data_IF_967459313072
#
_entry.id   IF_967459313072
#
_cell.length_a   1.000
_cell.length_b   1.000
_cell.length_c   1.000
_cell.angle_alpha   90.00
_cell.angle_beta   90.00
_cell.angle_gamma   90.00
#
_symmetry.space_group_name_H-M   'P 1'
#
loop_
_entity.id
_entity.type
_entity.pdbx_description
1 polymer ?
#
# COMPACT_ATOMS: atom_id res chain seq x y z
N UNK A 1 -28.18 -12.46 -0.37
CA UNK A 1 -27.66 -11.61 -0.54
C UNK A 1 -26.73 -11.07 -1.59
N UNK A 2 -26.71 -10.69 -2.76
CA UNK A 2 -26.08 -10.04 -3.97
C UNK A 2 -24.75 -8.96 -3.41
N UNK A 3 -23.67 -9.01 -3.98
CA UNK A 3 -22.57 -7.91 -3.41
C UNK A 3 -21.07 -7.75 -4.97
N UNK A 4 -21.38 -6.88 -5.27
CA UNK A 4 -20.98 -6.10 -6.35
C UNK A 4 -19.47 -5.80 -5.65
N UNK A 5 -18.33 -6.06 -6.35
CA UNK A 5 -17.18 -5.88 -5.69
C UNK A 5 -16.24 -5.16 -6.92
N UNK A 6 -15.97 -3.71 -6.96
CA UNK A 6 -15.10 -3.52 -8.00
C UNK A 6 -13.66 -3.44 -7.47
N UNK A 7 -12.98 -3.69 -8.97
CA UNK A 7 -11.18 -3.43 -8.82
C UNK A 7 -10.72 -3.65 -10.06
N UNK A 8 -11.31 -2.75 -10.69
CA UNK A 8 -10.60 -2.52 -12.34
C UNK A 8 -9.18 -2.06 -12.34
N UNK A 9 -8.73 -1.21 -11.29
CA UNK A 9 -7.12 -0.57 -11.13
C UNK A 9 -6.22 -1.91 -10.86
N UNK A 10 -6.46 -2.95 -9.82
CA UNK A 10 -5.87 -3.63 -9.27
C UNK A 10 -5.15 -4.27 -10.71
N UNK A 11 -3.80 -4.70 -10.41
CA UNK A 11 -3.24 -5.33 -11.02
C UNK A 11 -1.95 -5.81 -10.15
N UNK A 12 -1.18 -5.53 -9.36
CA UNK A 12 0.15 -5.72 -8.59
C UNK A 12 -0.30 -4.94 -7.03
N UNK A 13 0.75 -5.46 -6.64
CA UNK A 13 1.05 -4.53 -5.56
C UNK A 13 0.54 -5.01 -4.06
N UNK A 14 -0.39 -3.99 -3.13
CA UNK A 14 -1.24 -3.98 -2.18
C UNK A 14 -2.59 -4.03 -2.96
N UNK A 15 -2.48 -3.17 -3.86
CA UNK A 15 -4.32 -3.04 -4.46
C UNK A 15 -4.45 -4.67 -5.04
N UNK A 16 -3.67 -5.54 -5.31
CA UNK A 16 -3.83 -6.86 -5.51
C UNK A 16 -4.04 -7.46 -4.05
N UNK A 17 -3.31 -7.20 -3.14
CA UNK A 17 -3.14 -8.08 -2.04
C UNK A 17 -4.86 -7.82 -1.60
N UNK A 18 -5.16 -6.96 -1.41
CA UNK A 18 -6.76 -6.19 -0.76
C UNK A 18 -7.52 -7.18 -1.81
N UNK A 19 -7.59 -7.37 -3.17
CA UNK A 19 -8.48 -7.51 -4.30
C UNK A 19 -8.74 -9.42 -3.57
N UNK A 20 -7.21 -10.15 -3.92
CA UNK A 20 -7.41 -11.29 -3.48
C UNK A 20 -7.79 -11.61 -2.10
N UNK A 21 -7.87 -10.88 -1.15
CA UNK A 21 -8.46 -11.29 0.35
C UNK A 21 -10.15 -11.03 0.25
N UNK A 22 -10.32 -9.79 -0.12
CA UNK A 22 -11.75 -9.85 -0.52
C UNK A 22 -12.17 -11.60 -1.17
N UNK A 23 -11.91 -12.26 -2.12
CA UNK A 23 -12.08 -12.99 -3.07
C UNK A 23 -11.47 -14.36 -2.18
N UNK A 24 -10.72 -14.39 -1.00
CA UNK A 24 -10.33 -15.46 -0.28
C UNK A 24 -11.82 -15.75 0.27
N UNK A 25 -12.29 -14.20 1.03
CA UNK A 25 -13.22 -14.01 1.94
C UNK A 25 -14.50 -14.39 1.05
N UNK A 26 -14.56 -14.07 -0.26
CA UNK A 26 -16.08 -14.49 -0.98
C UNK A 26 -16.04 -15.90 -0.93
N UNK A 27 -15.14 -16.74 -1.64
CA UNK A 27 -14.94 -18.59 -1.73
C UNK A 27 -15.27 -18.71 -0.35
N UNK A 28 -14.79 -18.59 0.80
CA UNK A 28 -15.40 -18.99 2.10
C UNK A 28 -16.58 -18.71 2.73
N UNK A 29 -17.05 -17.56 2.19
CA UNK A 29 -18.59 -17.62 2.28
C UNK A 29 -19.88 -18.29 1.84
N UNK A 30 -19.19 -19.30 0.66
CA UNK A 30 -20.31 -19.86 -0.21
C UNK A 30 -21.34 -20.51 0.72
N UNK A 31 -21.37 -21.06 1.84
CA UNK A 31 -22.40 -21.66 2.97
C UNK A 31 -23.27 -20.49 3.34
N UNK A 32 -23.12 -19.36 3.36
CA UNK A 32 -23.65 -17.88 3.82
C UNK A 32 -25.07 -17.44 3.25
N UNK A 33 -25.46 -17.80 1.62
CA UNK A 33 -26.23 -17.57 0.84
C UNK A 33 -25.40 -16.39 -0.17
N UNK A 34 -24.89 -15.92 -0.18
CA UNK A 34 -23.95 -14.45 -0.24
C UNK A 34 -23.36 -14.71 -1.69
N UNK A 35 -23.87 -14.04 -3.04
CA UNK A 35 -23.32 -14.16 -4.20
C UNK A 35 -22.66 -13.22 -4.47
N UNK A 36 -21.30 -13.59 -4.94
CA UNK A 36 -20.53 -12.20 -5.15
C UNK A 36 -20.48 -12.23 -6.88
N UNK A 37 -19.84 -11.41 -7.18
CA UNK A 37 -19.68 -10.53 -8.54
C UNK A 37 -18.65 -9.75 -8.31
N UNK A 38 -17.33 -10.20 -9.02
CA UNK A 38 -16.35 -9.52 -9.24
C UNK A 38 -16.22 -8.84 -10.56
N UNK A 39 -15.76 -7.38 -10.46
CA UNK A 39 -15.69 -6.69 -11.60
C UNK A 39 -14.13 -6.42 -11.24
N UNK A 40 -13.39 -7.01 -12.02
CA UNK A 40 -12.09 -6.81 -12.38
C UNK A 40 -11.64 -6.23 -13.97
N UNK A 41 -10.11 -5.49 -14.14
CA UNK A 41 -9.24 -5.90 -15.34
C UNK A 41 -8.88 -7.30 -15.77
N UNK A 42 -7.11 -7.18 -15.35
CA UNK A 42 -6.24 -8.36 -16.06
C UNK A 42 -6.12 -9.90 -15.02
N UNK A 43 -6.11 -9.36 -13.34
CA UNK A 43 -6.10 -10.20 -12.88
C UNK A 43 -6.77 -12.12 -13.55
N UNK A 44 -6.60 -12.86 -12.68
CA UNK A 44 -7.25 -14.18 -13.02
C UNK A 44 -7.87 -14.88 -11.91
N UNK A 45 -8.49 -14.65 -11.46
CA UNK A 45 -9.78 -15.26 -10.29
C UNK A 45 -10.60 -16.72 -11.01
N UNK A 46 -10.74 -17.43 -10.63
CA UNK A 46 -11.66 -18.67 -10.81
C UNK A 46 -13.39 -18.16 -10.16
N UNK A 47 -14.23 -18.70 -11.20
CA UNK A 47 -15.33 -18.61 -10.61
C UNK A 47 -15.98 -19.71 -9.98
N UNK A 48 -16.90 -19.44 -8.67
CA UNK A 48 -17.17 -20.89 -7.89
C UNK A 48 -18.62 -20.97 -7.76
N UNK A 49 -19.38 -21.63 -6.79
CA UNK A 49 -20.87 -21.97 -6.80
C UNK A 49 -20.99 -20.90 -6.26
N UNK A 50 -20.76 -19.52 -5.78
CA UNK A 50 -20.93 -18.69 -5.09
C UNK A 50 -20.24 -17.22 -5.93
N UNK A 51 -19.48 -17.39 -6.33
CA UNK A 51 -18.39 -16.20 -7.24
C UNK A 51 -18.64 -16.58 -8.66
N UNK A 52 -18.49 -15.23 -8.86
CA UNK A 52 -18.50 -14.87 -10.69
C UNK A 52 -17.33 -13.79 -10.95
N UNK A 53 -16.82 -13.92 -12.04
CA UNK A 53 -16.05 -12.51 -12.16
C UNK A 53 -15.88 -12.14 -13.51
N UNK A 54 -16.29 -11.27 -13.45
CA UNK A 54 -16.80 -10.22 -15.00
C UNK A 54 -14.87 -9.39 -15.09
N UNK A 55 -14.86 -9.97 -16.42
CA UNK A 55 -13.44 -9.12 -16.49
C UNK A 55 -13.21 -8.05 -17.74
N UNK A 56 -12.82 -6.86 -18.00
CA UNK A 56 -12.22 -5.82 -18.46
C UNK A 56 -10.94 -5.28 -19.11
N UNK A 57 -10.15 -6.16 -19.56
CA UNK A 57 -8.93 -6.09 -19.65
C UNK A 57 -8.69 -4.56 -20.42
N UNK A 58 -9.63 -3.95 -21.56
CA UNK A 58 -9.45 -2.91 -22.07
C UNK A 58 -9.25 -2.21 -21.60
N UNK A 59 -9.92 -1.98 -20.65
CA UNK A 59 -10.45 -1.05 -18.88
C UNK A 59 -8.49 0.11 -19.39
N UNK A 60 -7.59 -1.17 -19.31
CA UNK A 60 -6.42 -0.93 -18.97
C UNK A 60 -5.51 -0.12 -20.31
N UNK A 61 -6.07 0.24 -21.83
CA UNK A 61 -5.39 0.51 -22.63
C UNK A 61 -5.17 2.53 -22.52
N UNK A 62 -6.28 2.94 -22.04
CA UNK A 62 -5.96 4.40 -21.67
C UNK A 62 -6.70 4.92 -20.43
N UNK A 63 -6.49 6.18 -20.11
CA UNK A 63 -7.33 6.86 -18.76
C UNK A 63 -9.23 7.55 -19.93
N UNK A 64 -9.24 7.30 -21.20
CA UNK A 64 -10.34 7.18 -21.89
C UNK A 64 -10.89 6.30 -21.90
N UNK A 65 -10.27 5.29 -21.82
CA UNK A 65 -11.32 4.04 -21.33
C UNK A 65 -11.72 3.46 -20.66
N UNK A 66 -10.68 4.04 -19.22
CA UNK A 66 -10.92 3.95 -17.62
C UNK A 66 -12.15 4.96 -17.41
N UNK A 67 -12.37 6.17 -17.95
CA UNK A 67 -12.93 7.09 -17.42
C UNK A 67 -14.99 6.74 -18.71
N UNK A 68 -14.58 6.19 -20.02
CA UNK A 68 -16.02 5.47 -20.28
C UNK A 68 -16.20 4.38 -19.30
N UNK A 69 -15.39 3.64 -18.89
CA UNK A 69 -16.03 2.19 -17.79
C UNK A 69 -16.67 2.96 -16.93
N UNK A 70 -15.86 3.43 -16.09
CA UNK A 70 -16.65 4.13 -14.60
C UNK A 70 -17.55 5.34 -15.19
N UNK A 71 -17.94 5.56 -15.92
CA UNK A 71 -19.18 6.39 -16.61
C UNK A 71 -20.19 5.73 -17.20
N UNK A 72 -20.08 4.81 -17.71
CA UNK A 72 -21.26 4.14 -18.81
C UNK A 72 -20.93 2.62 -18.36
N UNK A 73 -19.86 1.66 -18.57
CA UNK A 73 -20.19 0.45 -18.37
C UNK A 73 -20.49 0.01 -17.03
N UNK A 74 -19.81 0.53 -15.90
CA UNK A 74 -19.97 0.06 -14.48
C UNK A 74 -21.76 0.53 -13.91
N UNK A 75 -22.15 1.82 -14.19
CA UNK A 75 -23.20 2.37 -13.44
C UNK A 75 -24.37 0.96 -14.53
N UNK A 76 -24.54 0.87 -15.70
CA UNK A 76 -25.29 -0.02 -16.56
C UNK A 76 -24.60 -1.72 -16.15
N UNK A 77 -23.62 -2.33 -15.78
CA UNK A 77 -23.62 -3.10 -14.49
C UNK A 77 -24.49 -3.58 -13.58
N UNK A 78 -24.67 -2.10 -12.86
CA UNK A 78 -25.24 -1.89 -11.54
C UNK A 78 -26.48 -2.64 -11.92
N UNK A 79 -27.04 -1.54 -12.59
CA UNK A 79 -28.62 -1.44 -12.93
C UNK A 79 -29.06 -2.92 -13.32
N UNK A 80 -27.82 -3.75 -14.44
CA UNK A 80 -28.40 -4.88 -14.72
C UNK A 80 -28.46 -6.10 -13.57
N UNK A 81 -27.23 -6.04 -12.90
CA UNK A 81 -27.06 -7.13 -11.81
C UNK A 81 -27.96 -6.84 -10.44
N UNK A 82 -28.48 -5.55 -10.25
CA UNK A 82 -28.91 -5.20 -9.42
C UNK A 82 -28.68 -5.40 -7.85
N UNK A 83 -27.58 -5.25 -7.64
CA UNK A 83 -27.04 -6.00 -5.92
C UNK A 83 -27.81 -5.46 -5.12
N UNK A 84 -27.33 -6.09 -3.71
CA UNK A 84 -28.15 -5.34 -2.34
C UNK A 84 -26.73 -4.47 -2.10
N UNK A 85 -25.71 -4.73 -2.24
CA UNK A 85 -24.48 -3.91 -2.01
C UNK A 85 -23.68 -3.99 -2.93
N UNK A 86 -22.74 -2.80 -3.34
CA UNK A 86 -21.70 -2.75 -4.00
C UNK A 86 -20.60 -2.17 -3.07
N UNK A 87 -19.29 -2.89 -3.36
CA UNK A 87 -17.74 -3.05 -2.54
C UNK A 87 -17.18 -2.39 -3.36
N UNK A 88 -16.48 -1.02 -3.70
CA UNK A 88 -15.60 -0.44 -4.18
C UNK A 88 -14.18 -0.32 -3.48
N UNK A 89 -13.58 -1.23 -4.07
CA UNK A 89 -11.67 -1.55 -3.86
C UNK A 89 -11.06 -0.21 -4.46
N UNK A 90 -11.78 1.11 -5.85
CA UNK A 90 -10.80 1.35 -6.16
C UNK A 90 -10.72 3.02 -5.61
N UNK A 91 -10.88 3.39 -4.73
CA UNK A 91 -11.34 4.59 -3.69
C UNK A 91 -11.81 5.68 -4.10
N UNK A 92 -13.28 5.45 -4.89
CA UNK A 92 -13.66 6.28 -5.59
C UNK A 92 -15.22 5.22 -5.92
N UNK A 93 -16.58 5.62 -5.51
CA UNK A 93 -17.90 5.16 -5.76
C UNK A 93 -18.12 5.31 -7.11
N UNK A 94 -19.35 4.34 -7.15
CA UNK A 94 -19.48 3.67 -8.97
C UNK A 94 -20.47 4.87 -9.10
N UNK A 95 -20.21 5.97 -9.83
CA UNK A 95 -21.10 7.31 -10.16
C UNK A 95 -22.67 6.64 -10.82
N UNK A 96 -23.89 7.59 -10.74
CA UNK A 96 -25.16 7.40 -11.00
C UNK A 96 -25.99 6.55 -10.40
N UNK A 97 -25.64 5.58 -9.34
CA UNK A 97 -26.07 4.36 -8.87
C UNK A 97 -26.95 4.34 -7.45
N UNK A 98 -27.00 5.55 -7.18
CA UNK A 98 -27.68 6.04 -5.81
C UNK A 98 -28.09 5.72 -5.02
N UNK A 99 -28.96 4.50 -5.93
CA UNK A 99 -30.05 3.70 -4.68
C UNK A 99 -29.25 2.38 -4.45
N UNK A 100 -28.26 2.24 -4.62
CA UNK A 100 -27.26 0.86 -4.43
C UNK A 100 -26.45 1.49 -2.94
N UNK A 101 -26.58 0.49 -1.86
CA UNK A 101 -25.97 0.89 -1.29
C UNK A 101 -24.27 0.53 -1.91
N UNK A 102 -23.81 1.44 -1.20
CA UNK A 102 -22.15 1.85 -1.54
C UNK A 102 -21.10 1.82 -0.81
N UNK A 103 -20.76 0.87 -0.27
CA UNK A 103 -19.25 0.30 0.95
C UNK A 103 -18.28 0.91 -0.39
N UNK A 104 -17.41 1.96 0.44
CA UNK A 104 -15.75 2.18 -0.27
C UNK A 104 -15.02 1.90 0.64
N UNK A 105 -13.65 1.21 0.14
CA UNK A 105 -12.54 1.09 0.21
C UNK A 105 -11.64 1.69 0.18
N UNK A 106 -10.85 2.25 1.05
CA UNK A 106 -9.77 3.94 0.93
C UNK A 106 -8.62 3.19 1.19
N UNK A 107 -7.75 3.11 0.27
CA UNK A 107 -6.01 2.36 0.53
C UNK A 107 -5.50 3.45 -0.24
N UNK A 108 -5.79 5.01 -0.56
CA UNK A 108 -5.06 5.86 -1.07
C UNK A 108 -4.67 7.13 -0.11
N UNK A 109 -3.79 7.24 0.68
CA UNK A 109 -3.12 8.05 1.29
C UNK A 109 -2.59 9.07 1.03
N UNK A 110 -2.16 9.57 -0.30
CA UNK A 110 -1.78 10.87 -0.98
C UNK A 110 -2.64 12.12 -0.65
N UNK A 111 -3.96 11.68 -0.74
CA UNK A 111 -5.02 13.25 -0.60
C UNK A 111 -4.54 13.21 0.64
N UNK A 112 -4.31 12.33 1.27
CA UNK A 112 -5.01 12.47 3.14
C UNK A 112 -3.28 13.49 3.38
N UNK A 113 -2.34 13.04 3.42
CA UNK A 113 -0.72 13.22 4.15
C UNK A 113 -0.92 15.30 3.85
N UNK A 114 -0.01 15.54 5.00
CA UNK A 114 0.52 16.87 4.85
C UNK A 114 1.71 17.62 4.03
N UNK A 115 2.26 16.38 3.78
CA UNK A 115 3.71 16.97 2.37
C UNK A 115 2.99 16.96 0.84
N UNK A 116 3.37 17.79 0.64
CA UNK A 116 2.98 18.29 -1.19
C UNK A 116 3.77 18.35 -2.02
N UNK A 117 3.24 17.56 -2.69
CA UNK A 117 4.44 17.35 -3.67
C UNK A 117 4.27 18.62 -5.18
N UNK A 118 5.28 18.99 -5.36
CA UNK A 118 5.09 19.75 -6.55
C UNK A 118 4.71 19.35 -7.91
N UNK A 119 4.05 20.25 -8.91
CA UNK A 119 3.90 19.46 -10.26
C UNK A 119 5.07 19.44 -10.66
N UNK A 120 6.40 19.93 -10.85
CA UNK A 120 7.81 19.86 -11.11
C UNK A 120 8.05 18.44 -10.68
N UNK A 121 8.28 18.43 -9.32
CA UNK A 121 8.80 17.28 -8.35
C UNK A 121 8.43 15.93 -8.96
N UNK A 122 6.97 15.24 -8.70
CA UNK A 122 6.45 14.76 -9.16
C UNK A 122 4.54 14.88 -9.83
N UNK A 123 4.69 14.64 -10.95
CA UNK A 123 3.21 15.01 -11.50
C UNK A 123 2.10 13.93 -11.62
N UNK A 124 2.57 12.84 -11.04
CA UNK A 124 2.13 12.06 -11.06
C UNK A 124 1.33 12.39 -9.44
N UNK A 125 2.07 12.46 -8.25
CA UNK A 125 1.40 11.99 -6.68
C UNK A 125 0.67 13.11 -6.56
N UNK A 126 1.26 14.72 -7.83
CA UNK A 126 0.55 16.20 -7.66
C UNK A 126 -1.10 15.77 -8.19
N UNK A 127 -0.78 14.73 -9.58
CA UNK A 127 -2.43 14.75 -10.03
C UNK A 127 -3.11 14.00 -8.66
N UNK A 128 -2.70 13.07 -7.99
CA UNK A 128 -3.50 11.83 -7.19
C UNK A 128 -4.19 13.20 -5.99
N UNK A 129 -2.69 14.29 -5.68
CA UNK A 129 -3.89 15.18 -4.66
C UNK A 129 -4.48 16.16 -4.72
N UNK A 130 -3.97 16.92 -6.07
CA UNK A 130 -5.08 17.77 -6.20
C UNK A 130 -6.26 17.56 -7.40
N UNK A 131 -6.11 16.37 -8.10
CA UNK A 131 -7.26 15.80 -9.43
C UNK A 131 -7.88 14.76 -8.76
N UNK A 132 -7.14 13.66 -8.37
CA UNK A 132 -7.58 12.48 -8.23
C UNK A 132 -7.98 12.61 -6.58
N UNK A 133 -7.55 12.46 -5.96
CA UNK A 133 -8.01 13.10 -4.34
C UNK A 133 -9.56 13.93 -4.33
N UNK A 134 -10.06 15.31 -4.98
CA UNK A 134 -10.95 15.49 -4.81
C UNK A 134 -12.58 14.68 -5.28
N UNK A 135 -11.69 13.81 -6.34
CA UNK A 135 -12.96 12.31 -6.64
C UNK A 135 -13.17 11.50 -5.26
N UNK A 136 -11.84 11.53 -4.46
CA UNK A 136 -11.42 10.26 -3.50
C UNK A 136 -12.63 11.09 -2.29
N UNK A 137 -12.07 12.37 -1.89
CA UNK A 137 -13.36 13.16 -0.91
C UNK A 137 -14.51 13.34 -1.49
N UNK A 138 -14.57 13.38 -2.44
CA UNK A 138 -16.10 13.44 -2.85
C UNK A 138 -17.17 11.92 -3.17
N UNK A 139 -16.03 11.16 -2.97
CA UNK A 139 -16.82 9.85 -3.17
C UNK A 139 -17.10 8.85 -1.17
N UNK A 140 -15.73 9.39 -0.55
CA UNK A 140 -16.15 9.63 0.46
C UNK A 140 -17.58 9.40 1.44
N UNK A 141 -17.73 11.19 1.10
CA UNK A 141 -18.72 11.81 1.48
C UNK A 141 -20.02 11.20 0.99
N UNK A 142 -20.16 10.30 -0.15
CA UNK A 142 -21.37 9.95 -0.73
C UNK A 142 -21.37 8.42 -0.54
N UNK A 143 -20.28 7.76 -0.33
CA UNK A 143 -20.85 6.32 0.46
C UNK A 143 -21.43 6.39 1.34
N UNK A 144 -22.06 5.19 1.25
CA UNK A 144 -22.79 4.63 2.98
C UNK A 144 -21.98 4.31 3.87
N UNK A 145 -20.97 3.86 3.57
CA UNK A 145 -19.84 3.42 4.42
C UNK A 145 -18.71 3.27 4.22
N UNK A 146 -17.49 3.40 4.84
CA UNK A 146 -16.03 3.73 4.66
C UNK A 146 -15.56 2.92 5.11
N UNK A 147 -13.98 2.09 4.19
CA UNK A 147 -13.71 0.73 4.72
C UNK A 147 -11.83 1.47 4.65
N UNK A 148 -11.20 1.91 5.81
CA UNK A 148 -9.83 1.92 5.82
C UNK A 148 -9.09 1.14 6.63
N UNK A 149 -7.66 1.12 6.24
CA UNK A 149 -6.69 0.20 7.13
C UNK A 149 -6.42 0.59 8.48
N UNK A 150 -6.49 1.82 8.89
CA UNK A 150 -5.63 2.39 10.03
C UNK A 150 -6.74 3.34 10.89
N UNK A 151 -6.38 3.63 11.92
CA UNK A 151 -7.17 4.98 12.34
C UNK A 151 -6.49 5.93 12.01
N UNK A 152 -5.72 6.21 11.51
CA UNK A 152 -4.65 7.75 11.04
C UNK A 152 -5.71 7.52 9.68
N UNK A 153 -5.62 6.90 9.05
CA UNK A 153 -6.66 7.13 7.77
C UNK A 153 -7.89 7.58 7.82
N UNK A 154 -8.60 7.04 9.17
CA UNK A 154 -10.04 6.97 9.24
C UNK A 154 -10.37 8.80 9.96
N UNK A 155 -8.78 9.29 10.99
CA UNK A 155 -9.22 10.58 11.69
C UNK A 155 -8.93 11.39 9.87
N UNK A 156 -7.77 11.23 9.20
CA UNK A 156 -7.60 12.22 8.27
C UNK A 156 -8.46 12.07 7.16
N UNK A 157 -9.91 10.85 6.54
CA UNK A 157 -10.42 10.86 6.58
C UNK A 157 -11.55 11.66 6.54
N UNK A 158 -12.40 11.61 8.16
CA UNK A 158 -13.01 12.30 9.09
C UNK A 158 -13.08 13.93 8.67
N UNK A 159 -11.72 14.08 8.39
CA UNK A 159 -11.42 15.57 8.78
C UNK A 159 -11.16 16.35 7.40
N UNK A 160 -10.91 15.39 6.37
CA UNK A 160 -10.57 16.37 4.76
C UNK A 160 -11.92 15.98 4.59
N UNK A 161 -12.93 15.11 4.61
CA UNK A 161 -14.25 14.54 3.82
C UNK A 161 -15.32 15.51 4.77
N UNK A 162 -15.29 15.50 6.09
CA UNK A 162 -15.89 16.37 6.80
C UNK A 162 -17.14 15.34 6.96
N UNK A 163 -17.01 13.63 7.60
CA UNK A 163 -17.78 12.53 7.87
C UNK A 163 -17.99 12.31 8.99
N UNK A 164 -18.92 11.67 9.83
CA UNK A 164 -19.12 11.42 10.76
C UNK A 164 -17.60 10.06 10.76
N UNK A 165 -17.19 9.83 11.83
CA UNK A 165 -16.26 9.04 12.47
C UNK A 165 -17.57 7.14 12.42
N UNK A 166 -18.55 7.02 12.48
CA UNK A 166 -19.39 6.48 12.46
C UNK A 166 -19.42 5.50 11.31
N UNK A 167 -19.47 6.38 10.69
CA UNK A 167 -19.28 5.88 8.92
C UNK A 167 -18.31 5.26 8.28
N UNK A 168 -17.18 4.99 9.09
CA UNK A 168 -15.94 4.88 8.59
C UNK A 168 -15.79 3.46 9.78
N UNK A 169 -15.30 2.14 9.35
CA UNK A 169 -14.49 1.06 9.89
C UNK A 169 -13.61 0.96 9.52
N UNK A 170 -12.40 0.53 10.89
CA UNK A 170 -11.45 0.07 10.72
C UNK A 170 -10.77 -1.13 10.30
N UNK A 171 -10.26 -1.91 9.26
CA UNK A 171 -10.17 -3.16 9.01
C UNK A 171 -8.55 -3.28 8.21
N UNK A 172 -7.93 -3.55 9.25
CA UNK A 172 -6.29 -3.76 8.76
C UNK A 172 -6.30 -4.96 8.13
N UNK A 173 -5.24 -5.14 7.02
CA UNK A 173 -5.10 -5.94 6.27
C UNK A 173 -5.15 -7.64 7.34
N UNK A 174 -5.78 -8.55 6.44
CA UNK A 174 -5.14 -9.89 7.40
C UNK A 174 -3.85 -10.85 6.61
N UNK A 175 -2.77 -10.63 7.64
CA UNK A 175 -1.76 -11.23 7.33
C UNK A 175 -1.78 -12.42 7.72
N UNK A 176 -1.82 -13.94 7.40
CA UNK A 176 -1.78 -15.02 7.59
C UNK A 176 0.21 -14.91 6.82
N UNK A 177 0.69 -14.78 8.12
CA UNK A 177 2.30 -14.75 8.68
C UNK A 177 2.40 -15.70 9.26
N UNK A 178 3.21 -16.89 8.92
CA UNK A 178 3.49 -17.94 9.62
C UNK A 178 4.74 -17.20 9.78
N UNK A 179 5.33 -17.18 10.95
CA UNK A 179 6.29 -16.78 11.27
C UNK A 179 7.30 -18.09 11.38
N UNK A 180 8.27 -18.47 10.82
CA UNK A 180 9.30 -19.97 10.99
C UNK A 180 10.35 -19.60 11.23
N UNK A 181 10.53 -18.34 11.22
CA UNK A 181 12.07 -17.81 12.03
C UNK A 181 11.57 -16.49 12.82
N UNK A 182 12.12 -16.45 14.17
CA UNK A 182 12.60 -14.76 14.86
C UNK A 182 13.61 -14.25 14.59
N UNK A 183 13.83 -12.81 14.71
CA UNK A 183 15.11 -12.43 14.64
C UNK A 183 16.34 -13.13 15.95
N UNK A 184 17.08 -13.31 15.35
CA UNK A 184 18.07 -13.86 16.36
C UNK A 184 19.36 -12.88 16.33
N UNK A 185 20.03 -12.58 17.55
CA UNK A 185 20.80 -11.65 17.54
C UNK A 185 22.14 -12.51 17.57
N UNK A 186 22.61 -11.81 16.52
CA UNK A 186 24.51 -12.23 16.54
C UNK A 186 25.11 -10.71 15.69
N UNK A 187 26.47 -10.75 15.87
CA UNK A 187 26.89 -9.53 15.51
C UNK A 187 27.05 -8.89 14.16
N UNK A 188 26.53 -9.47 13.26
CA UNK A 188 26.13 -9.50 11.47
C UNK A 188 24.93 -9.22 11.51
N UNK A 189 23.75 -9.59 12.61
CA UNK A 189 22.46 -9.21 12.40
C UNK A 189 22.27 -7.55 12.67
N UNK A 190 22.44 -6.51 13.46
CA UNK A 190 22.98 -5.27 13.81
C UNK A 190 23.34 -4.57 13.42
N UNK A 191 24.04 -4.88 12.24
CA UNK A 191 25.13 -4.47 11.37
C UNK A 191 24.55 -4.56 9.74
N UNK A 192 23.29 -5.30 9.27
CA UNK A 192 22.78 -5.23 8.19
C UNK A 192 22.02 -4.77 8.40
N UNK A 193 21.75 -3.78 7.65
CA UNK A 193 20.00 -2.86 7.81
C UNK A 193 19.37 -3.51 6.16
N UNK A 194 18.10 -4.19 6.45
CA UNK A 194 17.13 -4.34 5.24
C UNK A 194 16.00 -3.41 4.97
N UNK A 195 15.71 -3.18 3.92
CA UNK A 195 14.58 -2.76 2.80
C UNK A 195 14.01 -3.22 2.12
N UNK A 196 12.95 -3.66 2.47
CA UNK A 196 11.79 -4.24 1.07
C UNK A 196 11.42 -3.09 0.90
N UNK A 197 11.54 -2.55 -0.37
CA UNK A 197 10.65 -2.00 -1.02
C UNK A 197 10.88 -1.74 -2.21
N UNK A 198 9.81 -1.17 -3.13
CA UNK A 198 9.73 -0.17 -4.50
C UNK A 198 10.33 0.95 -5.00
N UNK A 199 10.89 1.26 -5.89
CA UNK A 199 11.79 2.33 -6.38
C UNK A 199 10.19 3.62 -6.44
N UNK A 200 9.97 3.98 -5.29
CA UNK A 200 8.72 5.13 -5.39
C UNK A 200 9.74 6.19 -4.50
N UNK A 201 9.19 7.58 -4.66
CA UNK A 201 10.20 8.61 -4.67
C UNK A 201 9.55 8.30 -2.63
N UNK A 202 8.50 8.19 -2.18
CA UNK A 202 7.85 8.17 -1.05
C UNK A 202 8.50 7.26 -0.07
N UNK A 203 8.72 6.45 -0.81
CA UNK A 203 9.93 5.25 0.05
C UNK A 203 10.94 5.53 0.62
N UNK A 204 11.65 6.87 0.01
CA UNK A 204 12.81 7.22 0.65
C UNK A 204 13.85 6.99 0.67
N UNK A 205 14.39 6.19 -0.19
CA UNK A 205 15.43 5.50 -0.31
C UNK A 205 16.70 6.61 0.00
N UNK A 206 16.50 7.98 -0.73
CA UNK A 206 17.57 8.79 -0.86
C UNK A 206 18.43 9.07 0.39
N UNK A 207 17.30 8.87 1.88
CA UNK A 207 17.67 9.49 3.04
C UNK A 207 18.80 8.25 3.45
N UNK A 208 18.67 7.03 2.98
CA UNK A 208 19.06 5.95 3.15
C UNK A 208 20.65 6.29 2.85
N UNK A 209 20.87 6.46 1.51
CA UNK A 209 22.10 6.70 0.56
C UNK A 209 23.03 8.72 2.13
N UNK A 210 22.31 9.46 2.01
CA UNK A 210 22.87 10.76 2.85
C UNK A 210 23.11 10.10 4.16
N UNK A 211 22.32 9.01 4.71
CA UNK A 211 22.84 8.46 6.44
C UNK A 211 24.19 8.13 5.88
N UNK A 212 24.30 6.97 5.21
CA UNK A 212 24.91 6.09 4.45
C UNK A 212 27.00 7.05 4.63
N UNK A 213 26.17 8.20 3.41
CA UNK A 213 27.41 9.27 3.43
C UNK A 213 28.42 9.78 4.57
N UNK A 214 27.52 10.52 5.36
CA UNK A 214 27.45 10.78 6.97
C UNK A 214 28.41 10.07 7.00
N UNK A 215 27.60 8.65 7.52
CA UNK A 215 28.64 7.41 8.62
C UNK A 215 29.92 7.25 7.71
N UNK A 216 30.14 7.53 6.68
CA UNK A 216 31.20 7.22 6.06
C UNK A 216 32.21 8.05 6.00
N UNK A 217 31.92 9.98 6.21
CA UNK A 217 32.49 10.82 6.85
C UNK A 217 32.97 10.57 8.39
N UNK A 218 32.00 9.51 9.23
CA UNK A 218 32.63 9.61 9.94
C UNK A 218 33.61 8.85 10.19
N UNK A 219 33.88 8.08 8.88
CA UNK A 219 34.77 6.76 9.35
C UNK A 219 34.24 5.25 10.22
N UNK A 220 32.76 5.71 9.98
CA UNK A 220 31.95 4.45 10.31
C UNK A 220 31.77 3.38 9.16
N UNK A 221 32.16 2.37 8.65
CA UNK A 221 32.05 1.34 7.55
C UNK A 221 31.87 -0.11 7.55
N UNK A 222 31.39 -0.45 9.37
CA UNK A 222 31.27 -2.09 9.40
C UNK A 222 30.20 -2.49 9.62
N UNK A 223 29.46 -1.78 8.79
CA UNK A 223 27.69 -1.95 8.17
C UNK A 223 27.34 -2.47 6.60
N UNK A 224 26.29 -2.84 6.06
CA UNK A 224 25.79 -2.82 5.51
C UNK A 224 24.48 -2.50 4.94
N UNK A 225 23.96 -2.22 3.70
CA UNK A 225 22.27 -2.28 3.61
C UNK A 225 22.41 -2.43 2.17
N UNK A 226 20.92 -3.31 2.91
CA UNK A 226 20.34 -4.61 1.48
C UNK A 226 18.90 -3.50 0.61
N UNK A 227 19.23 -3.34 -0.31
CA UNK A 227 17.97 -2.85 -1.18
C UNK A 227 17.31 -4.04 -1.84
N UNK A 228 15.97 -4.15 -2.28
CA UNK A 228 15.43 -5.34 -3.04
C UNK A 228 14.80 -4.31 -4.17
N UNK A 229 15.86 -3.67 -4.71
CA UNK A 229 16.17 -2.78 -5.58
C UNK A 229 17.32 -3.72 -6.33
N UNK A 230 17.39 -2.98 -7.93
CA UNK A 230 18.21 -3.65 -8.64
C UNK A 230 18.92 -2.69 -9.94
N UNK A 231 18.74 -1.58 -8.99
CA UNK A 231 18.82 -0.24 -9.77
C UNK A 231 18.82 -0.12 -11.03
N UNK A 232 17.81 -0.81 -11.68
CA UNK A 232 17.25 -0.56 -13.65
C UNK A 232 15.55 -0.92 -13.63
N UNK A 233 15.11 -0.51 -12.40
CA UNK A 233 13.52 -0.46 -12.23
C UNK A 233 13.10 0.73 -13.11
N UNK A 234 13.38 1.96 -12.34
CA UNK A 234 13.03 3.16 -13.32
C UNK A 234 14.72 4.07 -12.95
N UNK A 235 13.87 5.81 -13.48
CA UNK A 235 14.89 6.20 -13.51
C UNK A 235 15.01 6.64 -12.31
N UNK A 236 14.21 6.51 -11.00
CA UNK A 236 14.98 7.05 -9.52
C UNK A 236 15.70 5.66 -8.74
N UNK A 237 15.47 4.53 -9.51
CA UNK A 237 16.10 3.22 -8.70
C UNK A 237 17.88 3.31 -9.47
N UNK A 238 17.89 3.63 -10.49
CA UNK A 238 19.17 3.86 -11.69
C UNK A 238 19.94 5.20 -10.79
N UNK A 239 19.16 6.00 -10.49
CA UNK A 239 19.90 7.28 -9.83
C UNK A 239 20.49 6.98 -8.21
N UNK A 240 19.41 6.10 -7.99
CA UNK A 240 20.20 5.39 -5.90
C UNK A 240 21.19 4.83 -6.87
N UNK A 241 21.11 4.03 -7.31
CA UNK A 241 21.77 3.23 -7.98
C UNK A 241 23.58 4.05 -8.45
N UNK A 242 23.66 4.14 -9.25
CA UNK A 242 24.71 5.21 -9.83
C UNK A 242 25.62 5.90 -8.73
N UNK A 243 24.56 6.47 -7.32
CA UNK A 243 25.23 7.21 -6.59
C UNK A 243 25.95 6.82 -5.62
N UNK A 244 24.87 5.70 -4.98
CA UNK A 244 25.37 4.66 -4.21
C UNK A 244 26.95 4.19 -4.89
N UNK A 245 27.13 3.66 -6.08
CA UNK A 245 28.41 3.05 -6.36
C UNK A 245 29.10 4.44 -6.49
N UNK A 246 29.27 5.43 -7.29
CA UNK A 246 30.12 6.58 -7.03
C UNK A 246 30.51 7.39 -5.63
N UNK A 247 29.62 6.92 -4.84
CA UNK A 247 30.23 7.71 -3.24
C UNK A 247 30.59 6.26 -2.45
N UNK A 248 30.81 4.95 -3.35
CA UNK A 248 31.26 3.64 -2.63
C UNK A 248 30.80 3.42 -1.13
N UNK A 249 29.31 3.95 -1.31
CA UNK A 249 28.34 3.22 -0.27
C UNK A 249 28.36 1.74 0.16
N UNK A 250 28.36 1.21 1.17
CA UNK A 250 28.15 0.39 1.88
C UNK A 250 26.90 -0.63 1.30
N UNK A 251 26.16 -0.39 0.25
CA UNK A 251 24.66 -0.65 -0.31
C UNK A 251 24.66 -1.67 -1.80
N UNK A 252 23.88 -2.90 -1.21
CA UNK A 252 24.13 -3.83 -2.01
C UNK A 252 22.45 -3.83 -2.60
N UNK A 253 22.49 -3.79 -3.94
CA UNK A 253 21.02 -3.67 -4.73
C UNK A 253 20.70 -5.98 -5.09
N UNK A 254 19.98 -6.35 -4.08
CA UNK A 254 19.52 -7.44 -4.56
C UNK A 254 18.63 -8.40 -5.37
N UNK A 255 17.72 -7.04 -5.79
CA UNK A 255 16.28 -7.25 -6.69
C UNK A 255 15.33 -8.00 -5.73
N UNK A 256 14.55 -7.80 -6.58
CA UNK A 256 12.93 -8.73 -5.86
C UNK A 256 13.27 -9.44 -5.51
N UNK A 257 12.59 -9.43 -4.05
CA UNK A 257 12.72 -11.23 -3.44
C UNK A 257 11.42 -11.69 -3.27
N UNK A 258 11.17 -12.74 -3.30
CA UNK A 258 9.76 -13.87 -2.72
C UNK A 258 9.11 -13.32 -1.45
N UNK A 259 8.24 -13.48 -0.97
CA UNK A 259 7.89 -13.03 0.12
C UNK A 259 8.49 -14.10 1.55
N UNK A 260 8.66 -15.31 1.19
CA UNK A 260 9.61 -15.95 1.90
C UNK A 260 11.03 -15.37 2.21
N UNK A 261 11.55 -15.19 0.96
CA UNK A 261 13.33 -14.40 1.79
C UNK A 261 13.12 -13.00 1.79
N UNK A 262 11.75 -12.55 2.08
CA UNK A 262 12.06 -11.02 2.86
C UNK A 262 11.93 -11.74 4.19
N UNK A 263 11.09 -12.40 4.77
CA UNK A 263 10.98 -13.12 6.12
C UNK A 263 12.10 -13.18 6.61
N UNK A 264 13.00 -13.95 5.46
CA UNK A 264 14.19 -14.65 5.89
C UNK A 264 14.95 -13.51 6.48
N UNK A 265 15.35 -12.68 5.47
CA UNK A 265 15.80 -11.11 5.90
C UNK A 265 15.13 -10.44 7.23
N UNK A 266 14.52 -10.69 7.80
CA UNK A 266 14.07 -9.92 8.83
C UNK A 266 14.40 -10.46 10.13
N UNK A 267 14.60 -12.40 10.01
CA UNK A 267 15.22 -12.76 11.10
C UNK A 267 16.20 -12.93 11.34
N UNK A 268 17.72 -11.72 10.32
CA UNK A 268 18.76 -11.73 10.53
C UNK A 268 19.40 -9.85 10.61
N UNK A 269 18.65 -9.16 10.07
CA UNK A 269 18.99 -7.62 9.99
C UNK A 269 18.03 -6.95 10.71
N UNK A 270 18.26 -5.98 10.77
CA UNK A 270 17.60 -4.67 11.21
C UNK A 270 16.56 -4.48 9.78
N UNK A 271 15.23 -4.10 10.27
CA UNK A 271 14.60 -3.46 9.07
C UNK A 271 14.79 -1.91 9.44
N UNK A 272 15.13 -1.33 8.30
CA UNK A 272 15.16 0.60 8.20
C UNK A 272 13.91 0.67 7.14
N UNK A 273 13.02 1.58 7.73
CA UNK A 273 11.67 2.08 6.77
C UNK A 273 11.44 3.39 6.49
N UNK A 274 12.02 4.22 5.96
CA UNK A 274 12.36 5.53 6.08
C UNK A 274 10.74 6.14 5.32
N UNK A 275 10.36 5.45 4.48
CA UNK A 275 8.89 5.76 4.07
C UNK A 275 8.37 6.91 4.82
N UNK A 276 7.69 7.63 3.86
CA UNK A 276 6.60 9.07 5.08
C UNK A 276 5.72 9.49 4.26
N UNK A 277 4.94 8.50 3.72
CA UNK A 277 2.99 8.17 3.23
C UNK A 277 3.16 6.52 2.88
N UNK A 278 2.39 6.11 3.69
CA UNK A 278 1.64 4.81 3.72
C UNK A 278 0.55 5.11 4.07
N UNK A 279 -0.50 4.23 3.78
CA UNK A 279 -1.28 3.87 4.52
C UNK A 279 -2.05 2.95 5.19
N UNK A 280 -0.91 1.63 5.41
CA UNK A 280 -0.60 0.66 6.33
C UNK A 280 1.11 0.46 7.09
N UNK A 281 1.88 0.42 6.01
CA UNK A 281 3.55 -0.07 6.25
C UNK A 281 3.28 -1.62 6.39
N UNK A 282 3.00 -2.44 6.00
CA UNK A 282 3.37 -3.97 5.69
C UNK A 282 4.26 -4.48 6.38
N UNK A 283 5.50 -3.74 5.45
CA UNK A 283 6.74 -4.58 6.30
C UNK A 283 7.25 -4.11 7.90
N UNK A 284 6.45 -3.02 8.27
CA UNK A 284 6.40 -2.62 9.43
C UNK A 284 5.90 -3.70 10.75
N UNK A 285 4.96 -4.25 10.09
CA UNK A 285 4.13 -5.51 10.99
C UNK A 285 4.71 -6.87 10.96
N UNK A 286 5.12 -7.09 9.78
CA UNK A 286 6.11 -8.20 8.98
C UNK A 286 7.15 -8.61 10.05
N UNK A 287 7.97 -7.35 10.26
CA UNK A 287 9.20 -7.07 10.96
C UNK A 287 9.27 -7.50 12.42
N UNK A 288 7.74 -6.32 12.89
CA UNK A 288 7.59 -6.78 13.79
C UNK A 288 7.53 -7.56 14.68
N UNK A 289 6.00 -8.48 13.96
CA UNK A 289 6.21 -9.97 13.79
C UNK A 289 7.21 -11.68 14.21
N UNK A 290 8.35 -11.20 13.60
CA UNK A 290 9.75 -11.39 13.44
C UNK A 290 10.47 -11.25 14.52
N UNK A 291 9.96 -10.43 15.28
CA UNK A 291 10.53 -9.78 16.57
C UNK A 291 11.98 -9.14 16.19
N UNK A 292 12.41 -8.57 14.76
CA UNK A 292 13.27 -7.93 14.05
C UNK A 292 13.56 -6.62 14.80
N UNK A 293 14.55 -5.72 15.11
CA UNK A 293 14.60 -4.58 15.33
C UNK A 293 14.57 -3.78 14.31
N UNK A 294 13.80 -2.89 14.62
CA UNK A 294 13.12 -1.93 13.36
C UNK A 294 13.68 -0.07 13.89
N UNK A 295 14.17 0.22 12.33
CA UNK A 295 14.72 2.13 12.53
C UNK A 295 13.10 2.82 11.68
N UNK A 296 12.12 3.55 11.78
CA UNK A 296 10.99 3.74 11.29
C UNK A 296 11.12 5.39 10.94
N UNK A 297 10.59 5.77 10.16
CA UNK A 297 10.21 7.06 9.69
C UNK A 297 8.95 7.31 11.31
N UNK A 298 8.89 8.66 11.83
CA UNK A 298 8.31 9.06 12.80
C UNK A 298 6.91 9.64 11.85
N UNK A 299 6.71 8.74 11.93
CA UNK A 299 4.69 9.05 11.12
C UNK A 299 3.72 8.73 11.72
N UNK A 300 2.48 8.95 11.71
CA UNK A 300 1.30 8.65 12.06
C UNK A 300 0.86 6.79 11.87
N UNK A 301 1.00 6.60 11.16
CA UNK A 301 0.96 4.43 10.50
C UNK A 301 1.94 4.27 11.01
N UNK A 302 3.38 4.48 11.13
CA UNK A 302 4.44 4.12 12.05
C UNK A 302 4.25 3.58 13.16
N UNK A 303 3.78 4.38 14.12
CA UNK A 303 3.39 4.82 15.49
C UNK A 303 2.46 4.02 15.59
N UNK A 304 1.05 3.68 14.56
CA UNK A 304 0.16 3.01 14.91
C UNK A 304 0.38 1.42 15.10
N UNK A 305 1.51 1.13 14.24
CA UNK A 305 1.82 0.05 14.14
C UNK A 305 2.84 -0.77 15.11
N UNK A 306 3.37 0.36 15.25
CA UNK A 306 4.86 -0.08 16.52
C UNK A 306 4.75 0.65 18.20
N UNK A 307 3.72 1.05 18.14
CA UNK A 307 3.73 2.06 19.81
C UNK A 307 3.65 0.96 20.45
N UNK A 308 3.38 0.06 20.81
CA UNK A 308 3.90 -1.16 21.52
C UNK A 308 5.00 -2.09 21.32
N UNK A 309 5.84 -1.74 20.38
CA UNK A 309 6.88 -2.75 19.82
C UNK A 309 7.67 -1.92 20.66
N UNK A 310 9.24 -2.72 21.59
CA UNK A 310 9.96 -2.29 22.46
C UNK A 310 10.96 -1.92 21.47
N UNK A 311 11.62 -2.96 20.59
CA UNK A 311 12.64 -3.12 19.75
C UNK A 311 12.57 -1.88 18.34
N UNK A 312 11.68 -0.92 18.45
CA UNK A 312 11.97 0.56 17.64
C UNK A 312 12.40 1.31 17.63
N UNK A 313 13.03 2.01 16.94
CA UNK A 313 13.90 3.45 16.67
C UNK A 313 12.98 4.61 16.03
N UNK A 314 12.49 5.68 16.15
CA UNK A 314 11.89 6.41 15.52
C UNK A 314 12.48 7.95 14.80
N UNK A 315 12.99 8.31 13.70
CA UNK A 315 13.69 8.94 13.30
C UNK A 315 12.84 10.01 12.22
N UNK A 316 12.84 11.45 12.14
CA UNK A 316 12.30 12.12 11.42
C UNK A 316 12.81 12.10 9.97
N UNK A 317 11.43 12.00 8.95
CA UNK A 317 11.63 11.00 7.39
C UNK A 317 12.37 12.00 6.60
N UNK A 318 13.08 13.36 7.14
CA UNK A 318 14.03 14.10 5.83
C UNK A 318 15.03 14.93 6.89
N UNK A 319 15.51 14.28 7.83
CA UNK A 319 16.78 14.47 8.69
C UNK A 319 17.48 12.88 8.49
N UNK A 320 18.94 13.05 7.97
CA UNK A 320 19.76 12.09 7.95
C UNK A 320 20.65 12.08 8.88
N UNK A 321 20.20 12.60 10.28
CA UNK A 321 21.93 13.22 11.27
C UNK A 321 21.17 11.86 12.05
#
# INVERSE_FOLDING_TARGET
MKRMVFDVPATASGALTVLEEYYKRAVKSANTGVQWTFVISTPEMEETENVRVLRYPWVKKSWLHRLFFDCFVAPQLVRKQNPDEILSLENVTIPFVRKFKQVLYVHQSLPFVEYKFGFKENMLYWTYQNIIGRFIIRSIRKADEIIVQTNWMKEACCQKAKVSPSKIRVEPPELNIEVKKYFTLEASSLRTFFYPASPNSHKNHRIILEACKKLKELGIDDYRVVLTLNGHENEYALELYEKAQRDGLPIEFIGSLKREEVYEWYSKSVLIFPSYIETFGLPLLEAKLHKAPIIASDTLFSHEILDDYENVWFFEPFDAD
#
